data_IF_273068855972
#
_entry.id   IF_273068855972
#
_cell.length_a   1.000
_cell.length_b   1.000
_cell.length_c   1.000
_cell.angle_alpha   90.00
_cell.angle_beta   90.00
_cell.angle_gamma   90.00
#
_symmetry.space_group_name_H-M   'P 1'
#
loop_
_entity.id
_entity.type
_entity.pdbx_description
1 polymer ?
#
# COMPACT_ATOMS: atom_id res chain seq x y z
N UNK A 1 -5.25 -1.49 -7.37
CA UNK A 1 -5.78 -0.23 -6.57
C UNK A 1 -5.46 -0.46 -5.02
N UNK A 2 -5.23 -0.04 -4.24
CA UNK A 2 -4.70 -0.17 -2.97
C UNK A 2 -5.48 1.03 -2.10
N UNK A 3 -6.28 0.39 -0.90
CA UNK A 3 -6.72 1.53 -0.07
C UNK A 3 -5.84 1.49 1.37
N UNK A 4 -5.58 2.44 1.13
CA UNK A 4 -4.18 2.65 2.16
C UNK A 4 -4.70 4.21 3.03
N UNK A 5 -4.46 4.11 4.70
CA UNK A 5 -4.16 5.14 5.38
C UNK A 5 -3.04 5.65 6.08
N UNK A 6 -2.99 6.01 7.36
CA UNK A 6 -2.08 6.32 7.84
C UNK A 6 -1.98 5.14 8.99
N UNK A 7 -2.88 4.96 9.67
CA UNK A 7 -2.98 3.60 11.12
C UNK A 7 -3.73 2.56 10.08
N UNK A 8 -3.24 1.08 10.19
CA UNK A 8 -3.55 -0.13 10.15
C UNK A 8 -5.16 -0.51 10.68
N UNK A 9 -5.90 -0.75 9.78
CA UNK A 9 -6.77 -1.46 9.49
C UNK A 9 -8.07 -0.78 9.80
N UNK A 10 -9.09 -0.86 10.48
CA UNK A 10 -10.66 0.17 10.24
C UNK A 10 -10.99 0.71 12.34
N UNK A 11 -12.07 1.56 12.22
CA UNK A 11 -12.25 1.79 13.73
C UNK A 11 -14.03 2.03 13.21
N UNK A 12 -14.92 1.88 14.53
CA UNK A 12 -16.53 1.85 14.05
C UNK A 12 -16.78 3.67 14.12
N UNK A 13 -16.11 4.51 15.37
CA UNK A 13 -16.02 5.84 15.30
C UNK A 13 -14.79 6.64 14.94
N UNK A 14 -14.46 7.47 14.97
CA UNK A 14 -13.66 8.46 14.28
C UNK A 14 -12.57 8.69 15.47
N UNK A 15 -11.96 7.78 16.18
CA UNK A 15 -11.08 8.31 17.45
C UNK A 15 -9.77 8.05 17.45
N UNK A 16 -9.05 7.15 16.55
CA UNK A 16 -7.71 7.17 15.86
C UNK A 16 -7.55 8.57 14.79
N UNK A 17 -6.72 9.27 15.13
CA UNK A 17 -6.84 10.16 13.29
C UNK A 17 -5.84 8.94 12.26
N UNK A 18 -6.22 9.39 11.37
CA UNK A 18 -5.66 8.40 10.19
C UNK A 18 -6.07 7.41 9.79
N UNK A 19 -7.39 6.77 10.64
CA UNK A 19 -7.76 4.60 10.63
C UNK A 19 -9.10 5.42 10.00
N UNK A 20 -8.93 4.38 9.44
CA UNK A 20 -10.46 4.12 8.15
C UNK A 20 -11.66 4.12 8.92
N UNK A 21 -13.03 4.13 8.92
CA UNK A 21 -14.12 4.41 9.62
C UNK A 21 -14.77 3.47 8.68
N UNK A 22 -14.80 3.11 7.28
CA UNK A 22 -15.27 1.90 6.26
C UNK A 22 -14.79 0.67 6.17
N UNK A 23 -13.84 0.70 5.32
CA UNK A 23 -12.64 -0.73 5.16
C UNK A 23 -11.81 -0.72 5.51
N UNK A 24 -11.19 -1.87 5.98
CA UNK A 24 -9.94 -1.84 6.20
C UNK A 24 -8.59 -1.79 5.66
N UNK A 25 -8.05 -0.30 6.12
CA UNK A 25 -6.42 0.07 4.88
C UNK A 25 -5.60 -0.63 5.93
N UNK A 26 -4.37 -0.74 4.51
CA UNK A 26 -3.13 -0.22 5.05
C UNK A 26 -2.55 0.68 5.46
N UNK A 27 -1.49 0.29 6.96
CA UNK A 27 -0.99 1.75 7.25
C UNK A 27 -0.10 1.79 6.55
N UNK A 28 0.51 2.89 6.79
CA UNK A 28 1.57 3.87 5.87
C UNK A 28 3.14 2.85 5.58
N UNK A 29 3.41 2.85 7.10
CA UNK A 29 4.70 1.36 6.64
C UNK A 29 4.51 0.43 6.05
N UNK A 30 3.25 0.15 5.76
CA UNK A 30 3.34 -1.23 4.86
C UNK A 30 2.88 -0.66 3.23
N UNK A 31 2.13 0.66 3.59
CA UNK A 31 1.91 1.34 2.06
C UNK A 31 3.55 1.70 1.25
N UNK A 32 4.22 2.02 1.90
CA UNK A 32 5.50 2.47 1.55
C UNK A 32 6.35 1.54 1.28
N UNK A 33 6.33 0.50 2.32
CA UNK A 33 6.83 -1.38 1.41
C UNK A 33 6.34 -1.96 0.10
N UNK A 34 5.09 -2.05 0.60
CA UNK A 34 4.76 -2.65 -1.31
C UNK A 34 4.63 -1.98 -2.33
N UNK A 35 4.81 -0.47 -2.19
CA UNK A 35 5.22 0.43 -3.05
C UNK A 35 6.47 0.54 -4.11
N UNK A 36 7.50 0.28 -2.90
CA UNK A 36 8.76 -0.06 -2.99
C UNK A 36 8.99 -1.62 -3.92
N UNK A 37 8.47 -2.31 -3.09
CA UNK A 37 7.97 -3.87 -4.03
C UNK A 37 7.88 -3.98 -5.68
N UNK A 38 6.40 -3.10 -5.43
CA UNK A 38 5.71 -3.21 -6.50
C UNK A 38 6.66 -2.41 -7.49
N UNK A 39 7.20 -1.38 -7.36
CA UNK A 39 8.48 -0.92 -8.02
C UNK A 39 9.71 -1.92 -8.68
N UNK A 40 10.23 -2.25 -7.75
CA UNK A 40 11.34 -3.65 -7.87
C UNK A 40 11.13 -4.50 -8.90
N UNK A 41 10.00 -5.00 -8.54
CA UNK A 41 9.26 -6.27 -9.40
C UNK A 41 8.85 -5.76 -10.86
N UNK A 42 8.69 -4.62 -11.13
CA UNK A 42 8.17 -4.02 -12.42
C UNK A 42 9.32 -3.73 -13.11
N UNK A 43 10.29 -3.21 -12.44
CA UNK A 43 11.79 -2.89 -13.19
C UNK A 43 12.24 -4.02 -13.77
N UNK A 44 12.42 -5.02 -12.47
CA UNK A 44 12.96 -6.33 -13.39
C UNK A 44 12.42 -6.82 -14.82
N UNK A 45 10.93 -6.98 -14.76
CA UNK A 45 10.09 -7.57 -15.63
C UNK A 45 10.68 -6.59 -17.06
N UNK A 46 10.86 -5.06 -17.07
CA UNK A 46 10.56 -4.13 -17.70
C UNK A 46 12.26 -4.11 -18.49
N UNK A 47 13.20 -4.98 -17.81
CA UNK A 47 15.01 -5.32 -18.45
C UNK A 47 14.49 -6.90 -19.34
N UNK A 48 13.71 -7.89 -18.85
CA UNK A 48 13.56 -8.87 -19.56
C UNK A 48 12.88 -8.68 -20.76
N UNK A 49 11.53 -8.38 -20.56
CA UNK A 49 11.19 -7.53 -22.03
C UNK A 49 12.03 -6.88 -22.98
N UNK A 50 13.21 -6.27 -22.74
CA UNK A 50 14.05 -5.06 -23.65
C UNK A 50 15.08 -6.44 -23.86
N UNK A 51 15.34 -7.48 -23.20
CA UNK A 51 16.69 -8.34 -23.66
C UNK A 51 16.24 -9.42 -24.74
N UNK A 52 15.28 -9.22 -25.35
CA UNK A 52 14.41 -10.30 -26.39
C UNK A 52 13.81 -9.55 -27.42
#
# INVERSE_FOLDING_TARGET
MIESYLEDGRQDTPEVFGKSITDPCLGWDKTEKLIREIHATLSHDSYEELLF
#
